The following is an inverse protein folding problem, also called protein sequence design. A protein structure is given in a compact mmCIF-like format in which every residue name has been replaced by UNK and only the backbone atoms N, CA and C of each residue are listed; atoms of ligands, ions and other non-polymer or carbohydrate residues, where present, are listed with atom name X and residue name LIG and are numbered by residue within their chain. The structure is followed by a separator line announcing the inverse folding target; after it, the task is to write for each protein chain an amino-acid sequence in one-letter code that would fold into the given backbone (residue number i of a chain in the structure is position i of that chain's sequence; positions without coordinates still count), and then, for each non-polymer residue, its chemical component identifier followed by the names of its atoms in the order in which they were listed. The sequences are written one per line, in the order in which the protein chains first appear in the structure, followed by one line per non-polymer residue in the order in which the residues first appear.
data_IF_218398506255
#
_entry.id   IF_218398506255
#
_cell.length_a   1.000
_cell.length_b   1.000
_cell.length_c   1.000
_cell.angle_alpha   90.00
_cell.angle_beta   90.00
_cell.angle_gamma   90.00
#
_symmetry.space_group_name_H-M   'P 1'
#
loop_
_entity.id
_entity.type
_entity.pdbx_description
1 polymer ?
#
# COMPACT_ATOMS: atom_id res chain seq x y z
N UNK A 1 6.89 -32.74 -18.05
CA UNK A 1 5.92 -33.56 -17.61
C UNK A 1 4.69 -32.94 -17.42
N UNK A 2 3.21 -33.15 -17.92
CA UNK A 2 2.23 -32.25 -17.21
C UNK A 2 2.01 -31.85 -16.06
N UNK A 3 2.48 -32.34 -15.15
CA UNK A 3 2.85 -31.89 -13.63
C UNK A 3 3.07 -30.63 -13.60
N UNK A 4 4.80 -30.60 -14.12
CA UNK A 4 5.08 -28.82 -14.30
C UNK A 4 4.75 -27.66 -15.04
N UNK A 5 3.32 -28.01 -16.00
CA UNK A 5 2.95 -27.47 -16.81
C UNK A 5 1.80 -26.90 -15.92
N UNK A 6 0.96 -27.50 -15.31
CA UNK A 6 0.35 -27.20 -14.06
C UNK A 6 0.80 -26.29 -12.97
N UNK A 7 1.48 -26.96 -12.45
CA UNK A 7 2.62 -26.13 -11.54
C UNK A 7 2.39 -24.54 -11.77
N UNK A 8 3.26 -24.51 -13.13
CA UNK A 8 3.11 -22.93 -13.67
C UNK A 8 1.96 -22.41 -14.22
N UNK A 9 0.94 -23.07 -14.79
CA UNK A 9 -0.56 -22.30 -15.00
C UNK A 9 -1.42 -22.00 -13.78
N UNK A 10 -1.39 -22.77 -12.59
CA UNK A 10 -1.67 -22.50 -11.04
C UNK A 10 -0.72 -21.25 -10.55
N UNK A 11 0.20 -21.70 -11.03
CA UNK A 11 1.30 -19.99 -10.21
C UNK A 11 1.02 -19.07 -10.77
N UNK A 12 1.37 -18.90 -12.49
CA UNK A 12 0.45 -17.61 -12.96
C UNK A 12 -0.91 -17.33 -12.78
N UNK A 13 -1.64 -17.98 -13.24
CA UNK A 13 -3.09 -17.33 -11.95
C UNK A 13 -3.14 -16.61 -11.01
N UNK A 14 -2.38 -17.09 -10.08
CA UNK A 14 -2.01 -16.64 -8.67
C UNK A 14 -1.31 -15.53 -8.73
N UNK A 15 -0.66 -15.59 -9.59
CA UNK A 15 0.15 -14.02 -9.96
C UNK A 15 -1.09 -12.95 -10.42
N UNK A 16 -1.68 -13.63 -11.50
CA UNK A 16 -2.63 -12.49 -11.95
C UNK A 16 -3.86 -12.36 -11.15
N UNK A 17 -4.00 -13.04 -10.80
CA UNK A 17 -4.99 -12.45 -9.16
C UNK A 17 -4.64 -11.43 -8.30
N UNK A 18 -3.57 -11.47 -8.07
CA UNK A 18 -2.41 -10.96 -6.97
C UNK A 18 -2.33 -9.68 -7.69
N UNK A 19 -2.19 -9.61 -9.21
CA UNK A 19 -2.03 -8.08 -9.81
C UNK A 19 -3.37 -7.58 -10.33
N UNK A 20 -4.92 -8.30 -10.22
CA UNK A 20 -5.89 -7.95 -9.97
C UNK A 20 -6.40 -7.05 -8.57
N UNK A 21 -5.36 -7.28 -7.73
CA UNK A 21 -5.87 -6.48 -6.61
C UNK A 21 -4.79 -5.06 -6.85
N UNK A 22 -5.74 -4.63 -8.28
CA UNK A 22 -4.93 -2.92 -8.25
C UNK A 22 -5.87 -1.78 -7.24
N UNK A 23 -6.70 -2.64 -6.09
CA UNK A 23 -7.49 -1.61 -5.18
C UNK A 23 -7.55 -2.35 -4.12
N UNK A 24 -7.02 -1.60 -2.81
CA UNK A 24 -6.78 -2.30 -1.52
C UNK A 24 -8.47 -1.67 -0.90
N UNK A 25 -9.15 -2.14 -0.42
CA UNK A 25 -10.37 -1.64 0.53
C UNK A 25 -9.66 -0.68 1.59
N UNK A 26 -10.09 0.63 1.70
CA UNK A 26 -9.85 1.53 2.58
C UNK A 26 -10.86 1.74 3.65
N UNK A 27 -10.63 1.99 4.74
CA UNK A 27 -11.23 2.37 5.51
C UNK A 27 -11.82 3.69 5.49
N UNK A 28 -13.06 4.54 5.08
CA UNK A 28 -13.29 5.44 4.68
C UNK A 28 -13.28 6.64 6.06
N UNK A 29 -13.57 6.14 6.86
CA UNK A 29 -13.45 6.98 8.35
C UNK A 29 -12.14 6.79 9.00
N UNK A 30 -10.78 5.86 8.57
CA UNK A 30 -9.80 6.46 9.27
C UNK A 30 -8.59 6.17 8.36
N UNK A 31 -9.12 6.08 7.53
CA UNK A 31 -8.23 5.54 6.12
C UNK A 31 -6.98 4.18 6.22
N UNK A 32 -6.99 3.82 7.14
CA UNK A 32 -6.55 2.33 7.35
C UNK A 32 -6.86 1.07 6.08
N UNK A 33 -5.66 0.30 5.80
CA UNK A 33 -5.75 -0.45 4.21
C UNK A 33 -6.26 -2.08 5.16
N UNK A 34 -7.34 -2.76 4.44
CA UNK A 34 -7.20 -3.98 4.80
C UNK A 34 -6.46 -4.89 4.00
N UNK A 35 -5.67 -5.38 4.95
CA UNK A 35 -4.36 -6.48 4.40
C UNK A 35 -5.04 -7.87 3.95
N UNK A 36 -3.96 -8.67 3.67
CA UNK A 36 -4.89 -10.21 3.89
C UNK A 36 -4.92 -10.79 5.08
N UNK A 37 -6.29 -11.44 5.07
CA UNK A 37 -6.40 -11.90 6.26
C UNK A 37 -7.65 -10.96 7.27
N UNK A 38 -7.89 -9.84 6.30
CA UNK A 38 -8.99 -8.58 7.22
C UNK A 38 -8.22 -7.95 8.50
N UNK A 39 -7.31 -7.75 8.67
CA UNK A 39 -6.50 -7.05 9.52
C UNK A 39 -6.61 -5.59 9.00
N UNK A 40 -6.50 -4.61 9.68
CA UNK A 40 -6.53 -3.35 9.46
C UNK A 40 -5.06 -2.75 10.16
N UNK A 41 -4.42 -2.19 8.79
CA UNK A 41 -3.21 -1.75 8.74
C UNK A 41 -3.01 -0.18 8.37
N UNK A 42 -1.68 0.55 8.72
CA UNK A 42 -1.61 1.49 8.46
C UNK A 42 -1.01 1.80 6.48
N UNK A 43 -1.04 2.84 6.31
CA UNK A 43 -0.07 2.90 4.62
C UNK A 43 0.97 2.43 4.87
N UNK A 44 1.74 2.54 5.63
CA UNK A 44 3.24 2.31 5.82
C UNK A 44 3.34 0.77 6.43
N UNK A 45 2.32 0.19 7.00
CA UNK A 45 2.30 -1.26 7.76
C UNK A 45 1.90 -2.03 5.98
N UNK A 46 1.41 -1.82 5.34
CA UNK A 46 0.40 -2.03 4.20
C UNK A 46 1.57 -2.16 3.07
N UNK A 47 2.21 -1.44 2.79
CA UNK A 47 3.40 -0.63 1.79
C UNK A 47 4.54 -1.67 1.95
N UNK A 48 4.96 -1.50 3.51
CA UNK A 48 6.06 -2.34 3.56
C UNK A 48 5.80 -3.89 3.62
N UNK A 49 5.17 -4.27 4.14
CA UNK A 49 4.91 -5.72 3.65
C UNK A 49 4.41 -6.24 2.25
N UNK A 50 3.92 -5.42 1.27
CA UNK A 50 3.28 -5.94 -0.05
C UNK A 50 3.99 -5.42 -1.43
N UNK A 51 5.54 -4.66 -0.95
CA UNK A 51 5.95 -4.23 -2.10
C UNK A 51 7.52 -3.70 -1.57
N UNK A 52 8.20 -3.83 -2.31
CA UNK A 52 9.62 -3.35 -1.36
C UNK A 52 10.13 -1.77 -1.71
N UNK A 53 8.83 -0.73 -1.78
CA UNK A 53 8.97 0.73 -1.41
C UNK A 53 9.19 1.21 0.13
N UNK A 54 10.06 1.63 -0.36
CA UNK A 54 9.89 2.47 1.56
C UNK A 54 9.44 3.65 1.40
N UNK A 55 8.21 3.89 2.25
CA UNK A 55 8.16 5.16 2.62
C UNK A 55 8.99 6.14 3.46
N UNK A 56 8.47 7.23 3.32
CA UNK A 56 10.07 8.37 4.01
C UNK A 56 8.69 9.42 4.77
N UNK A 57 8.62 9.78 5.77
CA UNK A 57 7.77 11.14 6.02
C UNK A 57 8.47 12.43 5.55
N UNK A 58 7.84 12.94 4.75
CA UNK A 58 8.44 14.21 3.86
C UNK A 58 7.44 15.00 3.69
N UNK A 59 7.85 16.35 4.50
CA UNK A 59 6.62 17.79 4.07
C UNK A 59 7.03 18.41 2.25
N UNK A 60 6.06 17.73 1.59
CA UNK A 60 5.58 18.85 0.74
C UNK A 60 5.93 20.51 0.65
N UNK A 61 6.55 20.92 -0.15
CA UNK A 61 7.16 22.43 -0.25
C UNK A 61 5.66 23.15 0.24
N UNK A 62 4.89 22.85 -0.25
CA UNK A 62 3.23 23.72 0.49
C UNK A 62 3.14 23.70 2.11
N UNK A 63 3.02 22.37 2.42
CA UNK A 63 3.30 21.93 3.75
C UNK A 63 3.83 22.71 4.75
N UNK A 64 5.28 22.77 4.16
CA UNK A 64 6.31 23.56 4.69
C UNK A 64 6.11 25.13 4.33
N UNK A 65 5.56 25.88 3.09
CA UNK A 65 4.96 27.41 3.56
C UNK A 65 4.47 27.62 4.46
N UNK A 66 3.02 26.22 4.52
CA UNK A 66 2.33 26.97 5.74
C UNK A 66 2.58 26.66 7.19
N UNK A 67 3.87 25.46 7.57
CA UNK A 67 4.45 25.86 9.13
C UNK A 67 5.28 26.88 8.93
N UNK A 68 5.66 27.20 7.94
CA UNK A 68 6.54 28.46 8.27
C UNK A 68 5.71 29.52 8.70
N UNK A 69 4.86 30.17 8.10
CA UNK A 69 3.80 30.85 8.36
C UNK A 69 2.71 30.98 9.59
N UNK A 70 2.87 29.93 9.56
CA UNK A 70 1.72 29.53 11.39
C UNK A 70 2.57 29.62 12.26
N UNK A 71 3.93 29.60 12.11
CA UNK A 71 5.35 29.95 13.13
C UNK A 71 5.33 31.67 13.42
N UNK A 72 5.05 31.98 12.15
CA UNK A 72 5.65 33.57 12.51
C UNK A 72 4.14 34.62 12.74
N UNK A 73 3.03 34.01 12.64
CA UNK A 73 1.67 34.36 13.34
C UNK A 73 1.76 34.66 14.74
N UNK A 74 2.53 33.61 15.72
CA UNK A 74 2.64 33.34 16.66
C UNK A 74 4.05 34.01 17.58
#
# INVERSE_FOLDING_TARGET
TMRKRRERDLAAAMQELKALRGCAPICASCKRIQGPGGKWETLEEFVKTHSDLRIADTLCQYCVEQWQHDRTAA
#
